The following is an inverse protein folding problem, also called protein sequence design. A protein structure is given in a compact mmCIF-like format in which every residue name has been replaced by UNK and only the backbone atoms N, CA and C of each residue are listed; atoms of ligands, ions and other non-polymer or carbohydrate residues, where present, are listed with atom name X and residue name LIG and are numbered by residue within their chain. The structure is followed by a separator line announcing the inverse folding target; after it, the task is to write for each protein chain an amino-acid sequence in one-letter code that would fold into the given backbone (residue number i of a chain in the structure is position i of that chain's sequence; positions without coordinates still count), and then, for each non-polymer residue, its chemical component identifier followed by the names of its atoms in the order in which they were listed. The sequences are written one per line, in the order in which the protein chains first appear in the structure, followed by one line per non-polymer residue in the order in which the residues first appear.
data_IF_770485065808
#
_entry.id   IF_770485065808
#
_cell.length_a   1.000
_cell.length_b   1.000
_cell.length_c   1.000
_cell.angle_alpha   90.00
_cell.angle_beta   90.00
_cell.angle_gamma   90.00
#
_symmetry.space_group_name_H-M   'P 1'
#
loop_
_entity.id
_entity.type
_entity.pdbx_description
1 polymer ?
#
# COMPACT_ATOMS: atom_id res chain seq x y z
N UNK A 1 -3.84 -8.54 58.96
CA UNK A 1 -2.78 -7.83 57.86
C UNK A 1 -1.97 -8.02 57.18
N UNK A 2 -2.48 -8.25 55.58
CA UNK A 2 -1.60 -9.07 54.71
C UNK A 2 -1.55 -7.80 53.58
N UNK A 3 -0.88 -6.94 53.08
CA UNK A 3 -1.34 -6.11 52.39
C UNK A 3 -0.54 -6.93 51.18
N UNK A 4 -1.33 -6.58 49.86
CA UNK A 4 -0.79 -7.32 48.28
C UNK A 4 -0.37 -6.21 47.96
N UNK A 5 0.73 -6.16 47.58
CA UNK A 5 1.38 -5.05 46.88
C UNK A 5 0.63 -4.86 45.75
N UNK A 6 0.52 -3.92 44.98
CA UNK A 6 0.02 -3.94 43.64
C UNK A 6 1.45 -4.21 42.59
N UNK A 7 1.12 -4.69 41.43
CA UNK A 7 1.54 -5.12 40.42
C UNK A 7 2.39 -3.95 40.08
N UNK A 8 3.64 -3.65 39.41
CA UNK A 8 4.18 -2.39 38.82
C UNK A 8 3.86 -1.77 37.39
N UNK A 9 2.94 -0.94 37.61
CA UNK A 9 2.97 -0.03 36.24
C UNK A 9 4.00 0.23 35.41
N UNK A 10 4.05 -0.85 34.44
CA UNK A 10 5.35 -0.52 33.53
C UNK A 10 5.53 0.78 33.18
N UNK A 11 7.06 1.17 33.20
CA UNK A 11 7.62 3.08 33.34
C UNK A 11 7.14 2.98 31.40
N UNK A 12 6.39 4.12 31.61
CA UNK A 12 6.20 4.73 29.59
C UNK A 12 7.60 5.36 29.97
N UNK A 13 8.56 4.96 28.86
CA UNK A 13 9.57 5.30 28.55
C UNK A 13 9.41 5.64 27.32
N UNK A 14 10.09 7.30 27.13
CA UNK A 14 10.18 7.82 25.96
C UNK A 14 10.96 7.26 24.47
N UNK A 15 10.32 7.16 23.85
CA UNK A 15 10.98 7.09 22.03
C UNK A 15 12.49 7.48 22.19
N UNK A 16 13.30 6.44 20.95
CA UNK A 16 14.79 6.98 21.35
C UNK A 16 14.80 7.52 20.16
N UNK A 17 15.30 9.17 20.10
CA UNK A 17 15.58 9.60 19.00
C UNK A 17 16.66 9.21 18.19
N UNK A 18 16.80 8.36 17.04
CA UNK A 18 17.70 7.21 16.05
C UNK A 18 18.71 8.49 15.32
N UNK A 19 18.20 8.87 14.55
CA UNK A 19 18.84 9.77 13.58
C UNK A 19 17.89 11.55 13.58
N UNK A 20 18.54 12.59 13.59
CA UNK A 20 17.93 13.55 13.19
C UNK A 20 17.52 13.97 11.70
N UNK A 21 16.52 14.31 11.35
CA UNK A 21 16.60 14.42 9.74
C UNK A 21 16.87 15.52 8.97
N UNK A 22 16.95 16.69 9.59
CA UNK A 22 17.17 18.00 9.24
C UNK A 22 18.21 18.00 8.36
N UNK A 23 19.42 17.22 8.21
CA UNK A 23 20.56 17.42 7.49
C UNK A 23 20.41 15.88 6.30
N UNK A 24 20.02 14.90 6.68
CA UNK A 24 19.83 13.86 6.28
C UNK A 24 19.42 14.24 4.84
N UNK A 25 19.39 13.70 3.53
CA UNK A 25 19.45 13.59 1.85
C UNK A 25 17.97 12.44 2.25
N UNK A 26 17.29 12.43 1.26
CA UNK A 26 16.58 11.44 1.07
C UNK A 26 16.58 9.99 1.01
N UNK A 27 17.89 9.89 0.35
CA UNK A 27 18.31 8.62 0.42
C UNK A 27 18.96 8.30 1.59
N UNK A 28 19.67 8.91 1.79
CA UNK A 28 19.91 8.19 3.40
C UNK A 28 18.63 8.46 4.35
N UNK A 29 17.79 8.85 4.26
CA UNK A 29 16.52 8.84 5.39
C UNK A 29 16.03 7.45 4.87
N UNK A 30 15.82 6.49 3.50
CA UNK A 30 15.24 5.95 3.08
C UNK A 30 15.80 4.77 3.88
N UNK A 31 17.51 4.73 3.85
CA UNK A 31 18.27 3.77 4.25
C UNK A 31 18.24 3.76 5.69
N UNK A 32 18.21 4.65 6.49
CA UNK A 32 17.95 4.66 7.25
C UNK A 32 16.66 4.05 8.37
N UNK A 33 15.72 3.87 7.25
CA UNK A 33 14.23 3.58 7.53
C UNK A 33 13.95 1.99 6.90
N UNK A 34 15.19 1.43 6.06
CA UNK A 34 15.27 -0.08 5.96
C UNK A 34 16.04 -0.90 7.29
N UNK A 35 16.29 -0.15 8.65
CA UNK A 35 16.37 -1.03 9.83
C UNK A 35 15.33 -0.99 10.57
N UNK A 36 14.09 -1.32 10.32
CA UNK A 36 13.48 -1.30 11.10
C UNK A 36 11.59 -1.34 10.47
N UNK A 37 10.76 -1.55 10.93
CA UNK A 37 9.02 -1.25 10.36
C UNK A 37 8.96 0.15 11.08
N UNK A 38 8.59 0.80 9.91
CA UNK A 38 7.60 2.59 9.97
C UNK A 38 6.65 2.17 10.31
N UNK A 39 6.10 3.59 10.71
CA UNK A 39 4.56 3.29 10.83
C UNK A 39 3.90 3.10 9.67
N UNK A 40 4.09 3.81 8.29
CA UNK A 40 3.77 3.34 7.38
C UNK A 40 4.06 1.99 6.60
N UNK A 41 4.79 0.78 7.26
CA UNK A 41 5.16 0.11 7.04
C UNK A 41 4.07 -1.12 7.53
N UNK A 42 3.78 -0.35 9.28
CA UNK A 42 2.69 -1.48 10.21
C UNK A 42 2.08 -2.81 9.22
N UNK A 43 0.81 -1.48 8.09
CA UNK A 43 -0.06 -2.85 7.66
C UNK A 43 0.50 -3.43 6.65
N UNK A 44 1.52 -3.15 5.99
CA UNK A 44 1.97 -4.08 5.14
C UNK A 44 2.81 -5.32 5.60
N UNK A 45 3.82 -5.06 6.51
CA UNK A 45 3.89 -6.00 7.70
C UNK A 45 3.05 -7.21 8.26
N UNK A 46 2.31 -7.04 8.40
CA UNK A 46 1.14 -7.68 9.03
C UNK A 46 0.11 -7.76 8.17
N UNK A 47 0.19 -7.87 6.23
CA UNK A 47 -0.64 -8.04 5.16
C UNK A 47 -2.03 -7.41 5.14
N UNK A 48 -2.31 -6.16 5.72
CA UNK A 48 -3.44 -5.54 5.79
C UNK A 48 -2.90 -3.88 5.14
N UNK A 49 -2.15 -4.10 4.26
CA UNK A 49 -1.74 -2.99 3.49
C UNK A 49 -2.48 -2.92 2.10
N UNK A 50 -3.48 -2.54 1.53
CA UNK A 50 -4.02 -2.61 0.47
C UNK A 50 -2.94 -2.72 -1.13
N UNK A 51 -2.13 -1.63 -0.61
CA UNK A 51 -0.96 -1.80 -1.76
C UNK A 51 0.21 -2.01 -1.96
N UNK A 52 0.84 -2.81 -0.96
CA UNK A 52 1.64 -3.48 -0.24
C UNK A 52 1.61 -4.45 0.06
N UNK A 53 2.47 -5.44 -0.35
CA UNK A 53 2.28 -6.88 0.35
C UNK A 53 3.73 -7.07 1.26
N UNK A 54 3.75 -8.24 2.79
CA UNK A 54 4.46 -8.58 3.08
C UNK A 54 5.89 -8.62 2.36
N UNK A 55 5.77 -9.17 1.07
CA UNK A 55 7.06 -9.82 0.42
C UNK A 55 7.58 -8.89 -0.37
N UNK A 56 6.85 -7.84 -0.63
CA UNK A 56 7.19 -6.36 -1.19
C UNK A 56 7.87 -5.70 -0.40
N UNK A 57 7.43 -5.50 1.02
CA UNK A 57 7.67 -5.10 2.19
C UNK A 57 9.27 -5.57 2.51
N UNK A 58 9.72 -6.73 2.16
CA UNK A 58 10.47 -7.82 2.99
C UNK A 58 11.88 -7.39 1.58
N UNK A 59 11.64 -7.20 0.11
CA UNK A 59 12.82 -6.69 -0.28
C UNK A 59 13.20 -5.46 -0.20
N UNK A 60 12.39 -4.68 0.18
CA UNK A 60 12.32 -2.96 0.59
C UNK A 60 13.90 -3.10 1.72
N UNK A 61 13.36 -4.15 2.78
CA UNK A 61 14.15 -4.00 4.41
C UNK A 61 15.64 -5.15 4.25
N UNK A 62 15.02 -5.70 2.88
CA UNK A 62 16.67 -6.29 2.88
C UNK A 62 17.12 -5.44 1.83
N UNK A 63 17.15 -4.76 1.12
CA UNK A 63 17.74 -3.96 -0.12
C UNK A 63 17.53 -4.55 -1.79
N UNK A 64 17.03 -5.18 -1.28
CA UNK A 64 16.59 -6.07 -2.74
C UNK A 64 15.19 -5.51 -3.80
N UNK A 65 15.36 -4.35 -3.69
CA UNK A 65 14.36 -3.04 -4.14
C UNK A 65 14.88 -2.43 -5.12
N UNK A 66 15.61 -2.62 -5.82
CA UNK A 66 16.41 -2.12 -6.85
C UNK A 66 15.54 -2.45 -8.29
N UNK A 67 15.16 -3.12 -8.62
CA UNK A 67 14.18 -3.88 -9.88
C UNK A 67 12.54 -3.07 -9.31
N UNK A 68 12.18 -3.11 -8.23
CA UNK A 68 11.01 -2.53 -8.07
C UNK A 68 10.65 -1.05 -8.97
N UNK A 69 9.46 -0.86 -9.50
CA UNK A 69 8.62 0.09 -9.98
C UNK A 69 8.82 1.46 -8.47
N UNK A 70 9.71 2.79 -8.52
CA UNK A 70 9.81 3.45 -7.29
C UNK A 70 9.05 4.28 -8.25
N UNK A 71 8.32 5.90 -7.39
CA UNK A 71 8.15 6.82 -7.82
C UNK A 71 8.74 7.67 -7.75
N UNK A 72 9.35 8.30 -9.25
CA UNK A 72 9.88 9.28 -9.47
C UNK A 72 8.90 10.50 -8.22
N UNK A 73 9.97 11.21 -7.28
CA UNK A 73 9.47 12.07 -6.54
C UNK A 73 8.99 13.38 -7.16
N UNK A 74 9.56 13.79 -8.33
CA UNK A 74 9.22 14.75 -9.10
C UNK A 74 8.00 14.52 -9.71
N UNK A 75 7.31 13.65 -10.23
CA UNK A 75 5.90 12.87 -11.03
C UNK A 75 5.16 13.55 -10.37
N UNK A 76 4.31 14.80 -11.05
CA UNK A 76 3.02 15.24 -10.59
C UNK A 76 1.85 14.26 -10.29
N UNK A 77 1.83 13.21 -11.07
CA UNK A 77 0.75 12.17 -11.26
C UNK A 77 0.89 11.56 -9.77
N UNK A 78 1.66 11.40 -9.50
CA UNK A 78 1.89 9.96 -8.48
C UNK A 78 1.81 10.75 -6.91
N UNK A 79 1.05 10.15 -5.93
CA UNK A 79 -0.07 10.40 -5.01
C UNK A 79 1.31 11.14 -4.05
N UNK A 80 1.97 10.22 -3.83
CA UNK A 80 3.36 10.34 -2.99
C UNK A 80 4.01 11.93 -2.87
N UNK A 81 4.14 12.42 -4.13
CA UNK A 81 4.22 13.86 -4.78
C UNK A 81 3.40 14.64 -4.15
N UNK A 82 2.32 14.61 -4.29
CA UNK A 82 0.79 15.35 -3.74
C UNK A 82 0.43 15.20 -2.08
N UNK A 83 1.21 14.07 -1.48
CA UNK A 83 1.39 13.76 0.15
C UNK A 83 2.24 14.63 0.70
N UNK A 84 3.23 14.63 0.03
CA UNK A 84 4.83 15.26 0.70
C UNK A 84 4.36 17.14 0.37
N UNK A 85 3.95 17.36 -0.64
CA UNK A 85 3.55 19.00 -1.02
C UNK A 85 2.57 19.29 -0.31
N UNK A 86 1.47 18.60 0.00
CA UNK A 86 0.25 19.13 0.73
C UNK A 86 0.50 19.05 2.28
N UNK A 87 1.11 18.13 3.12
CA UNK A 87 1.26 18.20 4.26
C UNK A 87 1.61 19.01 4.90
N UNK A 88 2.46 20.15 4.94
CA UNK A 88 2.25 21.35 5.81
C UNK A 88 0.81 21.91 5.16
N UNK A 89 0.17 21.86 4.01
CA UNK A 89 -0.88 22.99 3.97
C UNK A 89 -2.19 21.82 5.32
N UNK A 90 -2.17 20.56 5.01
CA UNK A 90 -2.98 20.04 5.84
C UNK A 90 -2.58 20.32 7.18
N UNK A 91 -1.80 20.22 7.86
CA UNK A 91 -1.37 20.51 9.14
C UNK A 91 -1.55 22.13 9.42
N UNK A 92 -1.99 23.43 8.34
CA UNK A 92 -1.77 24.47 8.91
C UNK A 92 -3.26 24.74 8.86
N UNK A 93 -4.95 23.62 8.04
CA UNK A 93 -5.73 23.77 8.16
C UNK A 93 -5.90 22.96 9.09
N UNK A 94 -5.56 22.45 10.05
CA UNK A 94 -5.46 21.35 10.84
C UNK A 94 -5.58 21.95 12.42
N UNK A 95 -4.28 23.13 12.55
CA UNK A 95 -4.46 24.50 13.20
C UNK A 95 -5.42 24.99 13.52
N UNK A 96 -5.91 25.48 11.94
CA UNK A 96 -7.25 26.62 12.00
C UNK A 96 -8.56 26.11 12.36
N UNK A 97 -8.73 25.19 12.36
CA UNK A 97 -10.04 24.36 12.38
C UNK A 97 -10.32 23.81 13.84
N UNK A 98 -8.79 23.36 14.27
CA UNK A 98 -9.20 22.62 15.51
C UNK A 98 -8.20 24.10 17.24
N UNK A 99 -7.75 24.54 16.67
CA UNK A 99 -7.13 25.72 17.50
C UNK A 99 -5.76 24.88 18.33
N UNK A 100 -5.10 23.57 18.09
CA UNK A 100 -4.44 23.00 18.20
C UNK A 100 -3.00 23.56 17.48
N UNK A 101 -1.94 24.01 17.98
CA UNK A 101 -0.74 24.27 17.85
C UNK A 101 0.42 22.71 17.44
N UNK A 102 0.73 22.42 16.41
CA UNK A 102 1.85 21.57 16.29
C UNK A 102 3.32 22.00 15.74
N UNK A 103 3.75 21.22 15.74
CA UNK A 103 5.06 21.23 15.61
C UNK A 103 5.95 20.17 15.00
N UNK A 104 6.84 20.09 13.74
CA UNK A 104 7.89 19.07 12.84
C UNK A 104 8.45 18.55 14.07
N UNK A 105 8.28 17.21 14.05
CA UNK A 105 9.38 16.43 14.49
C UNK A 105 10.30 15.32 13.19
N UNK A 106 11.57 16.24 13.38
CA UNK A 106 12.77 16.08 12.52
C UNK A 106 13.37 15.06 13.06
N UNK A 107 12.77 14.00 13.56
CA UNK A 107 13.69 12.66 14.06
C UNK A 107 12.86 11.13 13.54
N UNK A 108 13.79 10.20 13.06
CA UNK A 108 13.38 9.13 13.34
C UNK A 108 13.22 8.76 14.36
N UNK A 109 12.04 8.27 15.20
CA UNK A 109 12.24 7.76 16.33
C UNK A 109 11.73 6.64 16.71
N UNK A 110 12.60 5.79 17.56
CA UNK A 110 12.44 4.54 17.89
C UNK A 110 12.33 3.29 19.14
N UNK A 111 10.92 2.95 19.09
CA UNK A 111 10.55 2.51 20.04
C UNK A 111 11.66 2.14 21.64
N UNK A 112 11.56 1.52 22.75
CA UNK A 112 12.73 1.87 23.79
C UNK A 112 13.08 0.54 24.10
N UNK A 113 12.48 0.03 23.83
CA UNK A 113 12.64 -1.95 24.03
C UNK A 113 11.88 -2.77 22.34
N UNK A 114 12.12 -2.37 21.97
CA UNK A 114 11.67 -3.01 20.44
C UNK A 114 12.14 -2.24 19.24
N UNK A 115 13.48 -2.57 19.03
CA UNK A 115 14.57 -1.98 17.93
C UNK A 115 13.82 -1.73 16.86
N UNK A 116 13.55 -2.64 16.19
CA UNK A 116 12.84 -2.57 14.79
C UNK A 116 11.86 -1.79 15.15
N UNK A 117 11.11 -1.34 15.94
CA UNK A 117 9.39 -0.22 15.75
C UNK A 117 10.60 1.10 15.25
N UNK A 118 10.35 1.56 14.14
CA UNK A 118 10.34 3.32 14.10
C UNK A 118 9.25 3.71 13.58
N UNK A 119 9.41 4.98 13.98
CA UNK A 119 8.32 5.98 13.48
C UNK A 119 8.79 7.31 13.10
N UNK A 120 8.04 7.71 11.59
CA UNK A 120 8.49 9.16 11.44
C UNK A 120 7.08 9.54 11.68
N UNK A 121 6.62 11.00 12.37
CA UNK A 121 5.46 11.40 12.97
C UNK A 121 5.76 12.81 11.88
N UNK A 122 4.35 13.33 11.83
CA UNK A 122 4.48 14.34 10.69
C UNK A 122 4.25 15.06 11.44
N UNK A 123 3.95 15.23 12.76
CA UNK A 123 3.84 16.31 13.76
C UNK A 123 3.18 16.26 15.50
N UNK A 124 3.92 16.87 15.65
CA UNK A 124 3.41 17.00 17.26
C UNK A 124 2.41 17.64 17.42
N UNK A 125 1.51 17.50 18.66
CA UNK A 125 0.34 18.68 19.35
C UNK A 125 1.00 19.15 20.45
N UNK A 126 1.06 20.31 20.34
CA UNK A 126 2.10 21.08 21.67
C UNK A 126 0.57 21.21 22.32
N UNK A 127 0.89 21.38 23.53
CA UNK A 127 -0.23 21.84 24.71
C UNK A 127 -1.76 21.70 24.66
N UNK A 128 -1.76 20.39 24.01
CA UNK A 128 -2.96 19.72 24.10
C UNK A 128 -2.93 18.41 25.07
N UNK A 129 -3.43 17.99 25.72
CA UNK A 129 -3.48 16.70 26.61
C UNK A 129 -4.18 15.48 26.27
N UNK A 130 -5.60 16.05 25.08
CA UNK A 130 -6.08 14.73 24.97
C UNK A 130 -5.61 14.50 23.53
N UNK A 131 -4.84 15.14 22.87
CA UNK A 131 -4.15 14.02 21.41
C UNK A 131 -2.87 15.08 21.41
N UNK A 132 -1.46 14.15 21.25
CA UNK A 132 -0.14 13.96 21.19
C UNK A 132 1.09 13.92 19.67
N UNK A 133 -0.05 13.80 19.08
CA UNK A 133 0.42 13.45 17.40
C UNK A 133 -0.94 13.86 16.49
N UNK A 134 -0.05 14.36 15.26
CA UNK A 134 -0.96 14.66 14.24
C UNK A 134 -0.57 13.91 12.69
N UNK A 135 -1.28 13.06 12.11
CA UNK A 135 -1.03 12.20 10.87
C UNK A 135 -1.33 13.41 9.76
N UNK A 136 -0.87 13.68 8.88
CA UNK A 136 -1.53 14.17 7.48
C UNK A 136 -1.50 13.11 6.76
N UNK A 137 -2.76 13.18 6.00
CA UNK A 137 -3.12 12.44 4.70
C UNK A 137 -3.80 13.10 3.51
N UNK A 138 -3.85 13.27 2.34
CA UNK A 138 -5.21 13.25 0.94
C UNK A 138 -5.42 12.29 0.90
N UNK A 139 -6.56 12.42 0.19
CA UNK A 139 -7.21 11.48 -0.68
C UNK A 139 -7.88 12.10 -1.83
N UNK A 140 -7.62 11.72 -2.85
CA UNK A 140 -8.22 11.92 -4.20
C UNK A 140 -9.60 11.34 -4.39
N UNK A 141 -10.69 11.44 -5.69
CA UNK A 141 -11.49 10.81 -5.43
C UNK A 141 -11.92 9.79 -5.23
N UNK A 142 -10.97 8.53 -6.06
CA UNK A 142 -10.67 7.40 -5.52
C UNK A 142 -10.24 6.62 -4.36
N UNK A 143 -10.01 7.41 -4.05
CA UNK A 143 -9.29 6.75 -1.98
C UNK A 143 -10.35 7.69 -1.02
N UNK A 144 -11.26 8.44 -1.24
CA UNK A 144 -12.38 9.29 -0.87
C UNK A 144 -12.97 8.13 -0.13
N UNK A 145 -13.54 7.07 -1.27
CA UNK A 145 -14.94 6.03 -0.72
C UNK A 145 -14.05 5.30 0.63
N UNK A 146 -12.76 5.05 0.89
CA UNK A 146 -12.00 4.41 1.47
C UNK A 146 -12.22 5.14 2.93
N UNK A 147 -12.70 6.24 2.91
CA UNK A 147 -12.80 7.27 3.77
C UNK A 147 -14.67 7.20 4.90
N UNK A 148 -15.23 6.70 4.28
CA UNK A 148 -16.83 6.86 4.48
C UNK A 148 -16.77 6.50 5.51
N UNK A 149 -16.64 5.70 6.37
CA UNK A 149 -16.55 4.93 7.69
C UNK A 149 -15.57 5.26 8.63
N UNK A 150 -14.69 6.49 8.25
CA UNK A 150 -14.11 7.25 8.89
C UNK A 150 -12.21 6.56 8.89
N UNK A 151 -11.65 6.26 9.78
CA UNK A 151 -9.85 5.92 9.15
C UNK A 151 -9.93 4.78 8.90
N UNK A 152 -9.27 4.41 7.65
CA UNK A 152 -8.98 3.48 7.03
C UNK A 152 -8.57 2.22 8.01
N UNK A 153 -8.26 1.04 7.50
CA UNK A 153 -7.75 -0.15 8.67
C UNK A 153 -6.46 0.54 8.53
N UNK A 154 -5.59 -0.03 7.75
CA UNK A 154 -4.11 0.53 7.29
C UNK A 154 -3.23 1.69 8.02
N UNK A 155 -4.55 2.79 7.68
CA UNK A 155 -4.07 3.89 8.55
C UNK A 155 -4.23 4.03 9.85
N UNK A 156 -5.16 3.34 10.48
CA UNK A 156 -5.26 3.18 11.90
C UNK A 156 -4.13 2.11 12.22
N UNK A 157 -3.40 1.17 12.09
CA UNK A 157 -2.65 0.43 12.01
C UNK A 157 -0.79 0.93 12.14
N UNK A 158 -0.80 2.03 11.37
CA UNK A 158 -0.14 3.05 11.17
C UNK A 158 0.17 3.51 12.39
N UNK A 159 -1.35 4.34 12.56
CA UNK A 159 -1.45 5.35 13.58
C UNK A 159 -1.26 4.69 15.04
N UNK A 160 -1.73 3.40 15.53
CA UNK A 160 -1.75 2.72 16.35
C UNK A 160 -0.03 1.77 16.46
N UNK A 161 0.26 1.94 15.45
CA UNK A 161 2.12 1.78 15.41
C UNK A 161 2.99 2.78 16.36
N UNK A 162 2.70 4.45 15.94
CA UNK A 162 3.02 5.11 15.81
C UNK A 162 2.46 5.64 17.30
N UNK A 163 1.45 5.32 17.52
CA UNK A 163 1.57 5.58 19.59
C UNK A 163 2.14 4.22 20.46
N UNK A 164 2.61 3.28 19.08
CA UNK A 164 3.46 2.17 20.14
C UNK A 164 4.44 2.74 20.70
N UNK A 165 5.14 3.58 19.52
CA UNK A 165 6.49 3.57 19.69
C UNK A 165 7.08 4.73 20.20
N UNK A 166 6.00 5.86 20.22
CA UNK A 166 6.21 7.11 20.82
C UNK A 166 5.34 7.60 22.34
N UNK A 167 4.76 6.17 22.51
CA UNK A 167 4.03 6.05 23.87
C UNK A 167 3.79 6.80 24.72
N UNK A 168 2.63 7.53 23.18
CA UNK A 168 1.54 8.65 23.32
C UNK A 168 0.23 7.59 23.32
N UNK A 169 -0.78 8.96 24.12
CA UNK A 169 -2.02 8.39 23.89
C UNK A 169 -3.18 7.98 22.92
N UNK A 170 -2.84 9.58 21.80
CA UNK A 170 -3.92 9.51 20.92
C UNK A 170 -3.32 10.55 19.76
N UNK A 171 -3.64 10.27 18.70
CA UNK A 171 -3.38 11.25 17.89
C UNK A 171 -4.65 11.35 16.40
N UNK A 172 -3.65 12.56 16.36
CA UNK A 172 -5.32 12.82 15.16
C UNK A 172 -4.89 12.36 13.80
N UNK A 173 -5.93 12.08 12.93
CA UNK A 173 -5.71 11.96 11.57
C UNK A 173 -6.18 12.93 10.79
N UNK A 174 -5.98 13.90 9.88
CA UNK A 174 -6.35 15.08 9.34
C UNK A 174 -5.94 14.25 7.85
N UNK A 175 -7.20 14.28 6.94
CA UNK A 175 -7.35 14.12 5.85
C UNK A 175 -7.71 15.42 4.94
N UNK A 176 -7.05 15.58 3.80
CA UNK A 176 -8.03 16.15 2.76
C UNK A 176 -8.63 15.32 1.85
N UNK A 177 -9.60 15.25 1.56
CA UNK A 177 -10.26 14.76 0.78
C UNK A 177 -10.65 15.79 -0.15
N UNK A 178 -10.43 15.22 -1.59
CA UNK A 178 -10.63 15.77 -3.06
C UNK A 178 -9.78 17.27 -2.86
N UNK A 179 -9.18 17.51 -1.85
CA UNK A 179 -8.45 19.03 -2.03
C UNK A 179 -9.07 20.15 -1.57
N UNK A 180 -10.33 19.57 -1.21
CA UNK A 180 -11.59 21.06 -0.26
C UNK A 180 -11.99 20.64 0.88
N UNK A 181 -12.05 19.22 1.23
CA UNK A 181 -12.57 18.96 2.63
C UNK A 181 -11.78 18.27 3.60
N UNK A 182 -11.54 18.85 4.73
CA UNK A 182 -10.53 18.69 5.72
C UNK A 182 -11.50 18.00 6.66
N UNK A 183 -10.84 16.47 6.94
CA UNK A 183 -11.67 15.73 7.88
C UNK A 183 -10.76 15.70 9.05
N UNK A 184 -11.42 15.51 10.38
CA UNK A 184 -10.22 14.99 11.43
C UNK A 184 -10.86 14.02 12.71
N UNK A 185 -10.17 13.06 12.71
CA UNK A 185 -10.09 11.66 13.06
C UNK A 185 -9.68 11.43 14.17
N UNK A 186 -10.03 11.08 15.35
CA UNK A 186 -9.08 11.29 16.55
C UNK A 186 -9.42 9.34 16.83
N UNK A 187 -7.79 8.78 17.13
CA UNK A 187 -7.47 7.81 17.37
C UNK A 187 -7.09 7.82 18.57
N UNK A 188 -7.32 6.95 19.20
CA UNK A 188 -7.01 6.97 20.78
C UNK A 188 -6.18 5.55 20.73
N UNK A 189 -5.13 5.25 21.47
CA UNK A 189 -4.34 4.06 21.65
C UNK A 189 -4.84 3.19 22.10
N UNK A 190 -4.95 2.00 21.22
CA UNK A 190 -5.92 0.73 22.00
C UNK A 190 -4.36 -0.47 22.18
N UNK A 191 -4.19 -0.50 23.45
CA UNK A 191 -3.27 -1.54 23.68
C UNK A 191 -3.45 -3.01 23.70
N UNK A 192 -4.54 -3.64 23.61
CA UNK A 192 -4.67 -4.68 22.95
C UNK A 192 -4.18 -5.18 21.68
N UNK A 193 -4.90 -3.48 20.83
CA UNK A 193 -4.44 -3.53 18.99
C UNK A 193 -2.65 -3.65 18.99
N UNK A 194 -2.30 -2.92 19.96
CA UNK A 194 -1.16 -2.29 19.81
C UNK A 194 -0.17 -4.13 20.46
N UNK A 195 -0.45 -4.73 21.07
CA UNK A 195 0.22 -5.60 21.66
C UNK A 195 0.48 -6.64 20.41
N UNK A 196 -1.12 -7.03 20.08
CA UNK A 196 -1.34 -7.92 18.64
C UNK A 196 -0.17 -7.55 17.20
N UNK A 197 -0.33 -6.39 17.30
CA UNK A 197 0.58 -5.96 16.04
C UNK A 197 1.79 -5.58 16.26
N UNK A 198 2.61 -5.76 17.20
CA UNK A 198 3.96 -5.60 17.80
C UNK A 198 4.45 -7.41 17.37
N UNK A 199 3.25 -8.10 17.90
CA UNK A 199 3.48 -9.43 17.80
C UNK A 199 3.77 -9.90 16.19
N UNK A 200 2.71 -9.45 15.52
CA UNK A 200 2.95 -9.89 13.66
C UNK A 200 3.64 -9.29 13.17
N UNK A 201 3.90 -7.87 13.61
CA UNK A 201 5.29 -7.11 12.99
C UNK A 201 6.97 -8.15 13.88
N UNK A 202 7.32 -8.27 14.90
CA UNK A 202 8.06 -9.27 14.84
C UNK A 202 8.36 -10.72 13.63
N UNK A 203 6.57 -11.36 13.61
CA UNK A 203 7.27 -12.17 12.83
C UNK A 203 7.44 -11.65 11.59
N UNK A 204 7.08 -10.56 10.96
CA UNK A 204 7.47 -10.32 10.14
C UNK A 204 8.74 -10.04 10.13
N UNK A 205 9.36 -9.17 10.85
CA UNK A 205 10.55 -8.85 11.28
C UNK A 205 11.91 -10.29 11.14
N UNK A 206 11.15 -11.18 11.80
CA UNK A 206 11.86 -12.50 11.76
C UNK A 206 12.33 -13.11 10.12
N UNK A 207 11.26 -12.59 9.39
CA UNK A 207 11.60 -12.70 7.95
C UNK A 207 13.03 -12.19 7.32
N UNK A 208 12.93 -10.82 8.01
CA UNK A 208 14.08 -10.03 7.48
C UNK A 208 15.62 -10.43 7.97
N UNK A 209 15.19 -10.53 9.68
CA UNK A 209 16.49 -11.31 9.92
C UNK A 209 17.35 -12.41 9.60
N UNK A 210 15.94 -13.34 9.29
CA UNK A 210 16.80 -14.74 8.70
C UNK A 210 16.82 -14.83 7.15
N UNK A 211 16.79 -13.64 6.87
CA UNK A 211 16.39 -13.49 5.30
C UNK A 211 15.95 -14.51 4.70
N UNK A 212 14.73 -14.38 5.11
CA UNK A 212 13.49 -15.55 4.44
C UNK A 212 12.29 -14.78 3.62
N UNK A 213 11.89 -14.82 3.17
CA UNK A 213 10.78 -14.29 2.07
C UNK A 213 9.61 -14.65 2.77
N UNK A 214 8.79 -14.02 3.23
CA UNK A 214 7.66 -14.21 3.41
C UNK A 214 6.39 -15.15 1.95
N UNK A 215 5.55 -15.41 2.76
CA UNK A 215 4.95 -16.57 1.47
C UNK A 215 4.20 -15.24 0.80
N UNK A 216 4.01 -15.82 -0.75
CA UNK A 216 3.33 -14.09 -1.37
C UNK A 216 1.96 -14.55 -1.08
N UNK A 217 1.17 -13.93 -1.35
CA UNK A 217 -0.03 -13.56 -1.11
C UNK A 217 -1.48 -13.13 -2.17
N UNK A 218 -0.91 -13.44 -3.44
CA UNK A 218 -1.72 -13.26 -4.31
C UNK A 218 -2.19 -12.02 -4.82
N UNK A 219 -1.61 -11.03 -3.86
CA UNK A 219 -1.75 -9.85 -4.53
C UNK A 219 -0.95 -9.47 -5.62
N UNK A 220 -1.13 -8.23 -6.18
CA UNK A 220 -0.80 -7.20 -7.47
C UNK A 220 0.73 -6.96 -6.59
N UNK A 221 0.63 -6.47 -5.41
CA UNK A 221 2.06 -6.49 -5.03
C UNK A 221 3.26 -7.43 -4.91
N UNK A 222 2.62 -8.90 -4.59
CA UNK A 222 3.34 -9.84 -4.52
C UNK A 222 3.79 -10.45 -5.77
N UNK A 223 2.95 -10.09 -6.87
CA UNK A 223 3.53 -10.28 -7.81
C UNK A 223 4.26 -9.84 -8.45
N UNK A 224 4.30 -8.42 -8.59
CA UNK A 224 5.67 -7.78 -8.73
C UNK A 224 6.56 -7.96 -8.13
N UNK A 225 6.40 -8.35 -6.36
CA UNK A 225 7.90 -8.76 -5.43
C UNK A 225 8.19 -10.02 -6.47
N UNK A 226 7.87 -10.90 -6.65
CA UNK A 226 7.90 -12.27 -7.42
C UNK A 226 8.76 -12.17 -8.72
N UNK A 227 8.11 -11.23 -9.56
CA UNK A 227 8.89 -10.58 -10.65
C UNK A 227 10.51 -9.95 -10.43
N UNK A 228 10.72 -9.08 -9.25
CA UNK A 228 11.42 -8.90 -9.06
C UNK A 228 12.93 -9.65 -8.77
N UNK A 229 12.25 -10.57 -7.37
CA UNK A 229 13.29 -11.53 -7.10
C UNK A 229 13.39 -12.73 -8.47
N UNK A 230 13.06 -12.91 -9.63
CA UNK A 230 13.12 -13.91 -10.52
C UNK A 230 13.07 -13.55 -11.88
N UNK A 231 13.85 -12.40 -12.12
CA UNK A 231 13.54 -11.85 -13.57
C UNK A 231 13.55 -12.83 -14.56
N UNK A 232 14.03 -14.14 -14.53
CA UNK A 232 13.84 -15.65 -15.45
C UNK A 232 15.21 -15.82 -15.99
N UNK A 233 16.10 -16.45 -15.41
CA UNK A 233 17.48 -17.17 -15.99
C UNK A 233 16.99 -18.25 -17.45
N UNK A 234 16.17 -18.58 -17.49
CA UNK A 234 15.95 -19.53 -18.20
C UNK A 234 15.33 -21.13 -17.18
N UNK A 235 15.11 -22.11 -18.23
CA UNK A 235 15.48 -23.80 -17.41
C UNK A 235 14.18 -24.34 -16.92
N UNK A 236 13.73 -25.62 -16.97
CA UNK A 236 12.64 -26.43 -16.42
C UNK A 236 13.43 -26.74 -15.12
N UNK A 237 12.20 -26.59 -14.00
CA UNK A 237 12.52 -26.88 -12.55
C UNK A 237 11.36 -28.14 -12.44
N UNK A 238 11.74 -29.78 -12.24
CA UNK A 238 10.73 -30.66 -12.11
C UNK A 238 10.00 -30.89 -10.43
N UNK A 239 8.90 -30.30 -10.40
CA UNK A 239 7.95 -30.40 -8.94
C UNK A 239 7.06 -31.86 -9.34
N UNK A 240 7.35 -32.87 -10.03
CA UNK A 240 6.71 -33.90 -9.93
C UNK A 240 6.25 -34.74 -8.83
N UNK A 241 7.62 -34.67 -7.93
CA UNK A 241 7.45 -35.47 -6.90
C UNK A 241 7.16 -34.65 -5.63
N UNK A 242 6.82 -33.34 -5.87
CA UNK A 242 6.59 -32.73 -4.71
C UNK A 242 4.72 -33.00 -4.94
N UNK A 243 4.35 -33.32 -3.67
CA UNK A 243 3.19 -33.59 -3.67
C UNK A 243 2.53 -32.27 -3.53
N UNK A 244 2.97 -31.61 -2.63
CA UNK A 244 2.51 -29.84 -2.00
C UNK A 244 2.74 -28.71 -3.25
N UNK A 245 3.28 -28.70 -4.24
CA UNK A 245 3.63 -27.92 -5.37
C UNK A 245 2.46 -28.99 -6.63
N UNK A 246 2.39 -30.10 -6.57
CA UNK A 246 1.65 -31.11 -7.70
C UNK A 246 0.41 -30.68 -7.18
N UNK A 247 -0.47 -30.35 -6.03
CA UNK A 247 -1.53 -30.50 -5.43
C UNK A 247 -1.67 -28.94 -5.85
N UNK A 248 -1.04 -27.81 -5.55
CA UNK A 248 -1.14 -26.61 -5.67
C UNK A 248 -2.02 -26.40 -7.42
N UNK A 249 -0.71 -26.84 -8.23
CA UNK A 249 -0.83 -26.78 -9.21
C UNK A 249 -2.39 -27.54 -10.06
N UNK A 250 -2.59 -28.59 -9.31
CA UNK A 250 -3.83 -29.28 -9.59
C UNK A 250 -5.56 -28.39 -9.60
N UNK A 251 -4.92 -27.53 -8.36
CA UNK A 251 -5.87 -26.46 -7.52
C UNK A 251 -6.10 -25.47 -8.46
N UNK A 252 -5.00 -25.00 -9.29
CA UNK A 252 -4.69 -23.66 -9.89
C UNK A 252 -5.39 -24.19 -11.59
N UNK A 253 -5.55 -25.24 -11.97
CA UNK A 253 -6.08 -25.78 -13.04
C UNK A 253 -7.58 -25.99 -13.17
N UNK A 254 -7.88 -26.87 -11.83
CA UNK A 254 -9.49 -26.20 -11.57
C UNK A 254 -10.07 -24.96 -11.71
N UNK A 255 -9.88 -24.18 -11.03
CA UNK A 255 -9.98 -23.17 -10.29
C UNK A 255 -9.76 -22.31 -12.11
N UNK A 256 -8.71 -22.12 -12.62
CA UNK A 256 -9.31 -21.89 -14.78
C UNK A 256 -10.13 -22.64 -14.96
N UNK A 257 -10.59 -23.52 -14.87
CA UNK A 257 -12.02 -24.39 -15.45
C UNK A 257 -13.00 -23.77 -15.12
N UNK A 258 -13.07 -23.61 -13.61
CA UNK A 258 -14.33 -22.68 -12.93
C UNK A 258 -14.17 -21.14 -13.86
N UNK A 259 -13.17 -20.70 -13.78
CA UNK A 259 -13.58 -19.41 -14.34
C UNK A 259 -13.72 -19.13 -15.96
N UNK A 260 -13.23 -19.73 -16.31
CA UNK A 260 -13.59 -19.90 -17.62
C UNK A 260 -15.02 -20.74 -17.86
N UNK A 261 -15.48 -21.67 -17.52
CA UNK A 261 -17.34 -21.89 -17.41
C UNK A 261 -18.01 -20.81 -17.22
N UNK A 262 -17.62 -19.77 -15.81
CA UNK A 262 -18.43 -18.47 -15.65
C UNK A 262 -18.60 -17.70 -16.51
N UNK A 263 -17.14 -17.08 -17.26
CA UNK A 263 -17.06 -16.58 -18.27
C UNK A 263 -18.13 -16.65 -19.69
N UNK A 264 -18.17 -18.08 -19.79
CA UNK A 264 -19.03 -18.51 -20.82
C UNK A 264 -20.54 -18.13 -20.45
N UNK A 265 -20.96 -18.40 -19.55
CA UNK A 265 -21.68 -18.35 -18.82
C UNK A 265 -22.38 -16.88 -18.76
N UNK A 266 -21.67 -15.97 -17.86
CA UNK A 266 -21.64 -13.99 -18.46
C UNK A 266 -21.76 -13.68 -20.00
N UNK A 267 -20.80 -14.16 -20.43
CA UNK A 267 -21.29 -13.86 -21.87
C UNK A 267 -22.43 -14.29 -22.00
N UNK A 268 -22.70 -15.51 -22.29
CA UNK A 268 -24.33 -16.03 -22.75
C UNK A 268 -25.32 -14.75 -22.26
N UNK A 269 -25.78 -14.44 -21.09
CA UNK A 269 -26.39 -13.83 -20.36
C UNK A 269 -26.27 -12.49 -21.12
N UNK A 270 -25.42 -11.80 -20.93
CA UNK A 270 -25.13 -10.69 -21.52
C UNK A 270 -25.75 -10.31 -23.36
N UNK A 271 -25.14 -11.50 -23.96
CA UNK A 271 -25.42 -11.52 -25.08
C UNK A 271 -27.56 -11.63 -25.50
N UNK A 272 -27.78 -12.65 -24.05
CA UNK A 272 -29.33 -12.65 -24.58
C UNK A 272 -30.03 -11.07 -23.87
N UNK A 273 -29.23 -10.60 -23.44
CA UNK A 273 -29.62 -9.12 -22.92
C UNK A 273 -29.42 -8.22 -24.15
N UNK A 274 -28.09 -8.23 -24.72
CA UNK A 274 -27.74 -6.90 -25.83
C UNK A 274 -29.00 -7.61 -27.20
N UNK A 275 -29.63 -8.87 -27.30
CA UNK A 275 -30.20 -9.38 -28.38
C UNK A 275 -31.69 -8.69 -28.02
N UNK A 276 -32.26 -8.91 -26.75
CA UNK A 276 -33.60 -8.53 -26.24
C UNK A 276 -33.52 -7.18 -26.59
N UNK A 277 -32.36 -6.23 -26.44
CA UNK A 277 -32.37 -4.31 -26.40
C UNK A 277 -32.15 -4.69 -27.86
N UNK A 278 -32.15 -5.07 -28.83
CA UNK A 278 -31.90 -4.41 -30.22
C UNK A 278 -31.28 -3.26 -30.75
N UNK A 279 -31.72 -2.28 -31.28
CA UNK A 279 -31.67 -1.14 -31.53
C UNK A 279 -31.33 0.13 -30.27
N UNK A 280 -31.72 -0.64 -29.04
CA UNK A 280 -31.71 0.18 -28.01
C UNK A 280 -30.85 0.86 -27.42
N UNK A 281 -30.04 2.04 -26.94
CA UNK A 281 -28.87 1.90 -26.42
C UNK A 281 -28.81 1.89 -24.88
N UNK A 282 -30.00 1.68 -24.37
CA UNK A 282 -30.02 1.46 -22.72
C UNK A 282 -31.23 0.75 -22.57
N UNK A 283 -31.40 -0.26 -21.40
CA UNK A 283 -32.16 -1.03 -20.76
C UNK A 283 -32.59 -0.82 -19.53
N UNK A 284 -33.70 -1.02 -18.47
CA UNK A 284 -33.68 -0.70 -17.43
C UNK A 284 -34.51 -2.16 -16.99
N UNK A 285 -34.29 -2.59 -15.87
CA UNK A 285 -34.65 -3.75 -15.10
C UNK A 285 -35.05 -3.65 -13.97
N UNK A 286 -35.79 -4.51 -13.26
CA UNK A 286 -36.22 -4.23 -11.61
C UNK A 286 -35.10 -3.99 -10.55
N UNK A 287 -34.03 -4.22 -10.79
CA UNK A 287 -32.65 -4.26 -9.67
C UNK A 287 -31.83 -3.23 -10.62
N UNK A 288 -32.03 -3.04 -11.75
CA UNK A 288 -30.93 -2.01 -12.17
C UNK A 288 -30.45 -1.63 -13.51
N UNK A 289 -29.88 -1.50 -14.03
CA UNK A 289 -29.83 -0.86 -16.16
C UNK A 289 -28.44 -1.24 -16.89
N UNK A 290 -28.82 -1.29 -17.74
CA UNK A 290 -27.42 -1.57 -18.79
C UNK A 290 -27.43 -0.80 -19.79
N UNK A 291 -26.09 -0.29 -20.59
CA UNK A 291 -25.97 0.66 -21.48
C UNK A 291 -25.32 -0.24 -22.76
N UNK A 292 -25.89 -0.30 -23.97
CA UNK A 292 -25.44 -0.26 -24.61
C UNK A 292 -25.04 0.24 -26.04
N UNK A 293 -24.35 1.15 -26.05
CA UNK A 293 -24.40 1.72 -26.88
C UNK A 293 -22.78 1.99 -28.37
N UNK A 294 -23.40 2.19 -29.30
CA UNK A 294 -22.10 1.99 -30.63
C UNK A 294 -21.11 3.40 -30.25
N UNK A 295 -19.95 3.20 -30.00
CA UNK A 295 -18.90 4.26 -30.07
C UNK A 295 -19.00 4.73 -31.51
N UNK A 296 -17.97 5.89 -31.19
CA UNK A 296 -18.18 6.76 -32.60
C UNK A 296 -16.91 6.28 -33.21
N UNK A 297 -16.76 6.31 -34.61
CA UNK A 297 -15.93 5.50 -35.45
C UNK A 297 -14.60 6.10 -35.41
N UNK A 298 -13.52 5.43 -34.68
CA UNK A 298 -12.23 5.14 -34.66
C UNK A 298 -11.62 5.85 -35.80
N UNK A 299 -10.27 6.96 -35.58
CA UNK A 299 -9.62 6.74 -37.26
C UNK A 299 -8.12 6.55 -36.11
N UNK A 300 -7.77 5.59 -36.62
CA UNK A 300 -6.46 4.93 -36.82
C UNK A 300 -5.30 5.00 -37.42
N UNK A 301 -3.93 5.61 -37.48
CA UNK A 301 -2.73 5.64 -38.32
C UNK A 301 -2.32 4.55 -38.27
N UNK A 302 -2.24 4.27 -39.62
CA UNK A 302 -1.82 2.89 -40.62
C UNK A 302 -0.20 3.05 -40.02
N UNK A 303 0.34 2.60 -38.82
CA UNK A 303 1.79 2.64 -38.49
C UNK A 303 2.69 1.74 -39.02
N UNK A 304 2.04 0.75 -39.51
CA UNK A 304 3.10 -0.54 -40.60
C UNK A 304 3.69 0.48 -41.79
N UNK A 305 2.56 0.83 -42.13
CA UNK A 305 2.76 1.97 -43.51
C UNK A 305 3.42 3.50 -43.73
N UNK A 306 3.16 3.40 -42.36
CA UNK A 306 4.06 4.92 -41.93
C UNK A 306 5.09 4.72 -41.27
N UNK A 307 5.52 3.50 -41.06
CA UNK A 307 6.76 3.22 -41.23
C UNK A 307 7.70 2.87 -42.24
N UNK A 308 6.97 2.16 -43.19
CA UNK A 308 7.33 1.65 -44.11
C UNK A 308 7.94 2.93 -45.39
N UNK A 309 6.64 3.96 -45.39
CA UNK A 309 6.75 5.45 -46.17
C UNK A 309 8.09 6.07 -45.25
N UNK A 310 8.19 6.33 -44.08
CA UNK A 310 9.11 7.00 -43.21
C UNK A 310 9.84 6.19 -42.32
N UNK A 311 10.88 4.79 -42.62
CA UNK A 311 11.57 4.60 -41.91
C UNK A 311 12.54 5.18 -40.81
N UNK A 312 12.87 6.58 -40.58
CA UNK A 312 13.76 7.22 -40.10
C UNK A 312 12.80 7.65 -38.69
N UNK A 313 11.84 7.54 -38.96
CA UNK A 313 10.55 7.51 -38.20
C UNK A 313 10.66 6.62 -36.45
N UNK A 314 10.68 5.25 -37.37
CA UNK A 314 11.01 3.94 -36.42
C UNK A 314 12.21 4.50 -36.09
N UNK A 315 13.00 4.41 -35.80
CA UNK A 315 14.64 5.16 -34.95
C UNK A 315 14.34 6.13 -34.61
N UNK A 316 13.60 7.48 -34.71
CA UNK A 316 13.15 8.62 -33.87
C UNK A 316 12.73 8.44 -32.84
N UNK A 317 12.08 7.77 -32.57
CA UNK A 317 10.44 7.38 -31.75
C UNK A 317 10.73 5.97 -30.89
N UNK A 318 12.23 5.74 -31.65
CA UNK A 318 12.18 4.47 -30.47
C UNK A 318 12.03 4.36 -29.33
N UNK A 319 11.19 3.33 -28.20
CA UNK A 319 11.74 3.40 -26.84
C UNK A 319 11.85 1.61 -26.60
N UNK A 320 12.75 1.17 -25.65
CA UNK A 320 12.76 0.17 -25.36
C UNK A 320 12.08 -0.13 -23.97
N UNK A 321 11.06 -1.10 -24.14
CA UNK A 321 10.16 -1.54 -23.18
C UNK A 321 10.91 -2.44 -22.25
N UNK A 322 10.97 -2.85 -21.33
CA UNK A 322 11.99 -4.13 -20.91
C UNK A 322 10.72 -5.18 -20.77
N UNK A 323 11.32 -6.07 -21.25
CA UNK A 323 10.46 -7.35 -20.95
C UNK A 323 9.61 -7.84 -19.55
N UNK A 324 8.78 -8.32 -19.64
CA UNK A 324 7.92 -9.09 -18.91
C UNK A 324 8.21 -10.72 -18.75
N UNK A 325 8.22 -11.15 -17.40
CA UNK A 325 8.21 -12.32 -17.22
C UNK A 325 6.76 -13.31 -17.31
N UNK A 326 6.64 -13.95 -18.03
CA UNK A 326 4.78 -14.33 -18.28
C UNK A 326 4.52 -15.74 -17.60
N UNK A 327 3.34 -15.90 -16.37
CA UNK A 327 2.95 -17.01 -16.15
C UNK A 327 2.03 -17.48 -17.04
N UNK A 328 2.49 -18.79 -17.25
CA UNK A 328 1.31 -19.45 -17.93
C UNK A 328 1.37 -20.64 -18.14
N UNK A 329 0.07 -21.38 -18.18
CA UNK A 329 -0.28 -22.82 -17.66
C UNK A 329 -0.44 -23.88 -19.24
N UNK A 330 0.10 -24.85 -19.23
CA UNK A 330 -0.49 -25.52 -20.17
C UNK A 330 -0.66 -26.70 -19.28
N UNK A 331 -1.68 -27.11 -20.16
CA UNK A 331 -2.71 -28.92 -19.50
C UNK A 331 -3.11 -29.68 -20.31
#
# INVERSE_FOLDING_TARGET
MSHAQPAGRGRNRPALRLVETKSLSRDEWLEVRKNGIGGSDAAAAVGLNPYMSPLELWLIKTGRDANLPRPDPQDTSEPVYWGTLLEPIVAASYTKQTGNKVRRVNAVLQHPTTPFMLANVDREVVGCRDVQLLECKTAGEFGARLWREGVPEYVQLQVQHQLAVTSRQAADVAVLICGQKLEVHRVVRDDALIARLIELEAVFWRYVETDTPPPADGSVSADRALRCMYPGAGGTVDFSDDRRLSSAFADLVAVRADIDVRQATEAQLKQTIQQAMGEADRAEFETGSVSYKRSKDGTGVDLKRLLADHPHLAVQYAITKAGSRRFLVDT
#
